data_IF_434790695114
#
_entry.id   IF_434790695114
#
_cell.length_a   1.000
_cell.length_b   1.000
_cell.length_c   1.000
_cell.angle_alpha   90.00
_cell.angle_beta   90.00
_cell.angle_gamma   90.00
#
_symmetry.space_group_name_H-M   'P 1'
#
loop_
_entity.id
_entity.type
_entity.pdbx_description
1 polymer ?
#
# COMPACT_ATOMS: atom_id res chain seq x y z
N UNK A 1 10.23 -6.10 -5.74
CA UNK A 1 9.77 -6.17 -4.05
C UNK A 1 8.57 -6.79 -3.77
N UNK A 2 8.64 -7.60 -2.29
CA UNK A 2 7.52 -8.02 -1.68
C UNK A 2 6.79 -7.18 -1.52
N UNK A 3 5.32 -6.68 -1.46
CA UNK A 3 4.12 -5.84 -1.03
C UNK A 3 3.53 -6.35 -0.06
N UNK A 4 2.90 -7.33 -0.15
CA UNK A 4 2.04 -7.94 0.64
C UNK A 4 2.50 -9.43 1.29
N UNK A 5 2.73 -9.37 2.40
CA UNK A 5 3.51 -10.66 3.26
C UNK A 5 2.19 -11.39 3.50
N UNK A 6 1.08 -11.43 3.61
CA UNK A 6 -0.10 -11.79 4.55
C UNK A 6 -0.73 -13.21 2.71
N UNK A 7 -0.92 -12.17 1.77
CA UNK A 7 -1.58 -13.03 0.38
C UNK A 7 -0.25 -13.08 -0.21
N UNK A 8 1.31 -12.77 0.13
CA UNK A 8 2.30 -13.34 -0.78
C UNK A 8 2.21 -12.75 -1.92
N UNK A 9 2.15 -11.46 -2.12
CA UNK A 9 1.88 -10.53 -3.46
C UNK A 9 2.98 -9.25 -3.26
N UNK A 10 3.98 -9.18 -4.70
CA UNK A 10 4.84 -8.69 -5.21
C UNK A 10 3.91 -7.11 -5.93
N UNK A 11 5.30 -6.26 -5.95
CA UNK A 11 5.35 -5.40 -6.85
C UNK A 11 4.94 -5.44 -8.04
N UNK A 12 5.47 -6.31 -8.74
CA UNK A 12 4.87 -6.95 -10.20
C UNK A 12 3.37 -7.06 -10.47
N UNK A 13 2.80 -7.74 -9.79
CA UNK A 13 1.24 -7.91 -9.71
C UNK A 13 0.48 -6.83 -9.43
N UNK A 14 0.80 -6.03 -8.45
CA UNK A 14 0.41 -4.76 -8.14
C UNK A 14 0.22 -3.21 -9.51
N UNK A 15 1.53 -3.74 -10.02
CA UNK A 15 1.78 -2.94 -11.12
C UNK A 15 1.06 -3.52 -12.55
N UNK A 16 0.73 -4.49 -12.69
CA UNK A 16 0.32 -5.43 -13.87
C UNK A 16 -0.95 -4.49 -13.56
N UNK A 17 -1.97 -4.52 -12.17
CA UNK A 17 -3.39 -4.63 -11.79
C UNK A 17 -3.63 -3.30 -12.25
N UNK A 18 -2.74 -2.23 -11.48
CA UNK A 18 -2.53 -1.02 -12.07
C UNK A 18 -2.74 -0.50 -13.48
N UNK A 19 -2.14 -1.00 -14.43
CA UNK A 19 -1.63 -1.02 -15.66
C UNK A 19 -3.09 -1.45 -16.68
N UNK A 20 -3.63 -3.28 -15.87
CA UNK A 20 -5.15 -3.19 -16.06
C UNK A 20 -6.50 -2.60 -15.50
N UNK A 21 -6.31 -1.07 -15.08
CA UNK A 21 -6.94 0.17 -14.34
C UNK A 21 -7.40 -0.10 -12.91
N UNK A 22 -6.57 -0.90 -12.45
CA UNK A 22 -6.86 -0.82 -10.89
C UNK A 22 -6.64 1.28 -10.26
N UNK A 23 -7.51 1.27 -9.87
CA UNK A 23 -7.42 2.61 -9.46
C UNK A 23 -7.52 2.68 -7.63
N UNK A 24 -7.71 1.90 -7.33
CA UNK A 24 -7.59 2.19 -5.76
C UNK A 24 -7.00 0.75 -4.70
N UNK A 25 -6.95 0.70 -3.33
CA UNK A 25 -6.63 -0.08 -2.88
C UNK A 25 -7.60 -1.13 -2.52
N UNK A 26 -9.19 -0.89 -2.55
CA UNK A 26 -10.20 -1.92 -2.78
C UNK A 26 -10.16 -3.05 -3.81
N UNK A 27 -9.88 -2.40 -5.16
CA UNK A 27 -9.89 -3.54 -6.10
C UNK A 27 -9.16 -3.85 -6.53
N UNK A 28 -7.63 -3.61 -6.02
CA UNK A 28 -6.10 -4.59 -5.34
C UNK A 28 -6.80 -5.66 -4.53
N UNK A 29 -7.53 -5.27 -3.77
CA UNK A 29 -7.82 -6.33 -2.38
C UNK A 29 -9.06 -7.31 -3.39
N UNK A 30 -9.92 -7.08 -4.21
CA UNK A 30 -10.69 -7.76 -4.57
C UNK A 30 -10.31 -8.69 -5.83
N UNK A 31 -9.37 -7.98 -6.44
CA UNK A 31 -7.99 -8.70 -7.63
C UNK A 31 -7.34 -9.55 -6.57
N UNK A 32 -6.23 -9.70 -6.23
CA UNK A 32 -5.44 -10.72 -5.60
C UNK A 32 -5.07 -10.74 -4.44
N UNK A 33 -6.45 -9.81 -2.98
CA UNK A 33 -6.20 -10.26 -1.76
C UNK A 33 -5.35 -8.89 -1.19
N UNK A 34 -4.25 -8.61 -1.43
CA UNK A 34 -3.59 -7.68 -0.86
C UNK A 34 -4.03 -6.47 -0.20
N UNK A 35 -3.45 -6.19 0.65
CA UNK A 35 -4.00 -5.40 1.59
C UNK A 35 -5.60 -6.01 2.65
N UNK A 36 -6.27 -7.06 1.87
CA UNK A 36 -7.44 -7.02 3.23
C UNK A 36 -7.13 -7.53 4.25
N UNK A 37 -5.75 -8.12 4.56
CA UNK A 37 -5.29 -8.81 6.19
C UNK A 37 -5.18 -7.33 6.70
N UNK A 38 -3.27 -7.80 7.31
CA UNK A 38 -2.98 -6.81 8.11
C UNK A 38 -3.01 -5.43 7.97
N UNK A 39 -2.95 -5.03 6.18
CA UNK A 39 -3.04 -3.76 6.29
C UNK A 39 -1.58 -2.95 6.03
N UNK A 40 -0.93 -3.67 6.42
CA UNK A 40 0.43 -2.46 6.32
C UNK A 40 1.25 -2.63 5.30
N UNK A 41 1.06 -3.35 3.93
CA UNK A 41 1.35 -2.95 2.99
C UNK A 41 0.86 -0.99 2.44
N UNK A 42 -0.46 -1.19 2.55
CA UNK A 42 -1.13 -0.12 2.51
C UNK A 42 -0.12 1.48 1.96
N UNK A 43 0.48 2.16 2.10
CA UNK A 43 1.40 3.00 1.96
C UNK A 43 2.19 2.79 0.83
N UNK A 44 2.49 1.55 0.42
CA UNK A 44 3.18 0.83 -0.43
C UNK A 44 2.24 1.02 -1.57
N UNK A 45 1.10 0.05 -1.36
CA UNK A 45 0.11 0.09 -2.35
C UNK A 45 -0.63 1.81 -3.12
N UNK A 46 -0.96 2.60 -1.98
CA UNK A 46 -1.27 3.79 -2.17
C UNK A 46 0.35 4.71 -3.41
N UNK A 47 1.40 4.24 -3.03
CA UNK A 47 1.97 4.89 -3.88
C UNK A 47 2.48 4.28 -5.31
N UNK A 48 2.15 3.19 -5.14
CA UNK A 48 1.90 2.41 -6.45
C UNK A 48 0.71 3.02 -7.02
N UNK A 49 -0.19 3.12 -6.57
CA UNK A 49 -1.39 3.87 -7.34
C UNK A 49 -1.06 5.20 -7.46
N UNK A 50 -0.20 5.62 -6.95
CA UNK A 50 0.08 7.22 -7.47
C UNK A 50 -0.96 8.15 -6.27
N UNK A 51 -1.40 7.80 -5.85
CA UNK A 51 -1.64 8.07 -4.76
C UNK A 51 -1.19 9.05 -3.82
N UNK A 52 -1.43 10.29 -3.51
CA UNK A 52 -0.68 10.69 -2.08
C UNK A 52 -0.57 10.40 -0.63
N UNK A 53 0.59 9.92 -0.21
CA UNK A 53 0.94 9.47 1.01
C UNK A 53 1.06 10.42 1.94
N UNK A 54 0.16 10.21 3.12
CA UNK A 54 0.40 11.51 4.20
C UNK A 54 0.87 11.45 5.23
N UNK A 55 2.28 11.74 4.89
CA UNK A 55 3.89 11.82 5.15
C UNK A 55 3.85 12.45 6.40
N UNK A 56 2.28 12.48 6.90
CA UNK A 56 2.13 13.19 8.64
C UNK A 56 2.31 12.59 9.80
N UNK A 57 3.66 11.72 9.65
CA UNK A 57 3.86 11.38 10.57
C UNK A 57 5.97 11.62 11.19
N UNK A 58 6.43 12.33 11.34
CA UNK A 58 7.67 12.82 11.53
C UNK A 58 8.07 13.99 12.43
N UNK A 59 7.62 14.30 14.02
CA UNK A 59 8.25 14.80 14.92
C UNK A 59 7.48 14.85 16.32
N UNK A 60 8.00 13.92 17.14
CA UNK A 60 7.62 14.03 18.46
C UNK A 60 9.04 13.70 18.78
N UNK A 61 9.63 14.39 18.95
CA UNK A 61 11.13 14.59 19.69
C UNK A 61 11.09 16.19 20.26
N UNK A 62 10.77 16.48 21.24
CA UNK A 62 11.51 17.62 22.11
C UNK A 62 11.02 17.41 23.33
N UNK A 63 11.37 17.80 24.33
CA UNK A 63 11.56 17.76 25.65
C UNK A 63 9.74 18.57 26.14
N UNK A 64 9.28 18.51 27.09
CA UNK A 64 8.88 19.29 28.07
C UNK A 64 9.05 18.57 29.40
N UNK A 65 9.61 19.03 30.36
CA UNK A 65 10.45 18.53 32.05
C UNK A 65 11.15 18.24 32.64
#
# INVERSE_FOLDING_TARGET
MMICHCEAVNDRTILELVAEGATDVEDIIVRCGAGGGCRGCWPELRKLLGQPVDVRRGTMANHAG
#
